data_IF_071742698217
#
_entry.id   IF_071742698217
#
_cell.length_a   1.000
_cell.length_b   1.000
_cell.length_c   1.000
_cell.angle_alpha   90.00
_cell.angle_beta   90.00
_cell.angle_gamma   90.00
#
_symmetry.space_group_name_H-M   'P 1'
#
loop_
_entity.id
_entity.type
_entity.pdbx_description
1 polymer ?
#
# COMPACT_ATOMS: atom_id res chain seq x y z
N UNK A 1 25.16 -13.43 13.10
CA UNK A 1 23.56 -12.68 12.10
C UNK A 1 23.11 -11.56 13.00
N UNK A 2 23.22 -10.53 11.91
CA UNK A 2 22.74 -9.73 12.50
C UNK A 2 21.31 -9.23 12.95
N UNK A 3 20.84 -9.15 14.14
CA UNK A 3 19.33 -9.17 14.40
C UNK A 3 18.58 -7.83 13.52
N UNK A 4 18.33 -7.39 12.88
CA UNK A 4 17.69 -6.23 12.38
C UNK A 4 16.27 -6.46 13.32
N UNK A 5 16.22 -5.58 14.71
CA UNK A 5 14.95 -5.79 15.45
C UNK A 5 14.09 -4.74 14.49
N UNK A 6 12.49 -5.20 13.88
CA UNK A 6 11.79 -4.63 13.54
C UNK A 6 11.22 -4.01 14.47
N UNK A 7 10.93 -2.59 13.98
CA UNK A 7 9.88 -1.69 15.61
C UNK A 7 8.20 -1.80 15.02
N UNK A 8 7.89 -2.57 15.74
CA UNK A 8 6.08 -2.31 15.66
C UNK A 8 5.95 -1.60 16.46
N UNK A 9 5.13 -0.60 15.92
CA UNK A 9 4.71 0.64 16.62
C UNK A 9 3.06 0.12 17.05
N UNK A 10 2.58 -0.34 18.03
CA UNK A 10 1.68 -0.72 18.56
C UNK A 10 0.78 0.88 18.59
N UNK A 11 -0.08 1.44 17.55
CA UNK A 11 -0.64 2.51 18.09
C UNK A 11 -1.87 2.68 17.51
N UNK A 12 -2.79 3.10 18.85
CA UNK A 12 -4.80 3.36 18.17
C UNK A 12 -4.81 4.69 17.68
N UNK A 13 -4.00 5.56 17.85
CA UNK A 13 -4.93 6.81 17.29
C UNK A 13 -4.72 7.03 16.07
N UNK A 14 -5.66 8.11 15.45
CA UNK A 14 -5.92 8.09 13.90
C UNK A 14 -5.13 8.52 13.77
N UNK A 15 -4.32 9.54 14.57
CA UNK A 15 -3.32 10.58 13.82
C UNK A 15 -1.96 9.55 13.79
N UNK A 16 -1.62 8.76 14.21
CA UNK A 16 -0.66 7.75 14.16
C UNK A 16 -0.79 7.36 12.92
N UNK A 17 -1.94 6.41 12.88
CA UNK A 17 -2.38 6.23 11.53
C UNK A 17 -1.98 6.82 9.90
N UNK A 18 -2.75 8.32 10.25
CA UNK A 18 -2.20 9.12 9.17
C UNK A 18 -0.92 9.62 9.00
N UNK A 19 -0.13 9.09 10.32
CA UNK A 19 1.29 9.60 10.44
C UNK A 19 2.10 8.04 9.46
N UNK A 20 1.46 7.33 9.74
CA UNK A 20 2.06 5.98 9.26
C UNK A 20 1.86 6.47 7.58
N UNK A 21 1.01 6.37 7.06
CA UNK A 21 0.48 6.70 5.55
C UNK A 21 1.39 7.55 5.29
N UNK A 22 1.85 8.62 5.98
CA UNK A 22 2.51 10.21 5.89
C UNK A 22 4.06 9.48 5.35
N UNK A 23 5.10 8.68 6.49
CA UNK A 23 6.33 8.22 6.83
C UNK A 23 6.53 7.37 5.88
N UNK A 24 5.64 6.55 5.15
CA UNK A 24 6.37 5.07 4.48
C UNK A 24 6.24 5.73 2.79
N UNK A 25 6.89 5.23 2.08
CA UNK A 25 7.19 4.65 0.33
C UNK A 25 6.11 4.23 -0.11
N UNK A 26 5.98 3.09 0.80
CA UNK A 26 4.96 1.62 0.01
C UNK A 26 3.94 1.95 0.86
N UNK A 27 2.82 1.63 1.31
CA UNK A 27 2.14 0.88 1.96
C UNK A 27 1.74 -0.23 1.31
N UNK A 28 1.63 -1.15 2.30
CA UNK A 28 1.30 -2.58 1.91
C UNK A 28 -0.14 -3.15 2.91
N UNK A 29 -1.56 -3.65 2.07
CA UNK A 29 -2.63 -4.20 2.33
C UNK A 29 -2.39 -5.67 2.23
N UNK A 30 -1.77 -6.42 2.89
CA UNK A 30 -2.23 -7.87 2.76
C UNK A 30 -3.70 -8.78 2.82
N UNK A 31 -4.79 -8.08 3.38
CA UNK A 31 -5.63 -8.76 4.11
C UNK A 31 -6.49 -9.18 3.13
N UNK A 32 -7.09 -10.01 3.75
CA UNK A 32 -8.21 -11.15 2.97
C UNK A 32 -9.57 -10.42 3.16
N UNK A 33 -9.86 -9.59 3.70
CA UNK A 33 -11.30 -9.03 3.79
C UNK A 33 -11.51 -7.79 4.32
N UNK A 34 -11.46 -6.01 3.54
CA UNK A 34 -11.60 -5.13 3.79
C UNK A 34 -12.44 -4.84 3.05
N UNK A 35 -13.47 -4.65 3.56
CA UNK A 35 -15.46 -4.22 2.87
C UNK A 35 -15.47 -3.03 1.81
N UNK A 36 -14.92 -1.73 2.45
CA UNK A 36 -14.53 -0.73 1.93
C UNK A 36 -13.24 0.02 1.32
N UNK A 37 -12.39 -0.26 1.40
CA UNK A 37 -11.37 -0.34 1.10
C UNK A 37 -10.68 1.29 1.20
N UNK A 38 -11.41 1.62 2.62
CA UNK A 38 -10.71 3.03 3.05
C UNK A 38 -9.57 3.46 3.26
N UNK A 39 -8.98 2.47 3.83
CA UNK A 39 -7.03 2.63 4.21
C UNK A 39 -6.64 2.97 2.86
N UNK A 40 -7.42 2.14 2.14
CA UNK A 40 -6.47 2.27 0.68
C UNK A 40 -6.79 3.55 0.14
N UNK A 41 -7.63 4.13 0.23
CA UNK A 41 -8.42 5.31 -0.57
C UNK A 41 -7.48 6.35 0.53
N UNK A 42 -7.07 6.40 1.75
CA UNK A 42 -6.11 7.31 2.80
C UNK A 42 -4.88 7.37 2.66
N UNK A 43 -4.34 6.06 2.03
CA UNK A 43 -2.89 5.88 1.63
C UNK A 43 -2.70 6.74 0.38
N UNK A 44 -3.66 6.34 -0.82
CA UNK A 44 -3.51 6.86 -1.94
C UNK A 44 -3.64 8.32 -1.51
N UNK A 45 -4.63 8.98 -1.23
CA UNK A 45 -4.56 10.27 -0.97
C UNK A 45 -3.43 10.94 -0.08
N UNK A 46 -2.83 10.40 0.38
CA UNK A 46 -1.50 11.08 1.32
C UNK A 46 -0.30 10.55 -0.03
N UNK A 47 -0.34 10.30 -1.23
CA UNK A 47 0.51 10.03 -2.42
C UNK A 47 1.55 8.59 -2.01
N UNK A 48 0.63 7.87 -1.18
CA UNK A 48 1.71 6.17 -0.99
C UNK A 48 1.56 5.65 -2.50
N UNK A 49 2.53 4.97 -2.28
CA UNK A 49 2.35 3.80 -3.68
C UNK A 49 1.61 2.39 -3.07
N UNK A 50 0.57 1.76 -3.82
CA UNK A 50 0.06 1.06 -2.43
C UNK A 50 0.37 -0.87 -3.38
N UNK A 51 0.47 -1.67 -2.50
CA UNK A 51 0.55 -3.07 -2.68
C UNK A 51 -1.05 -3.56 -2.34
N UNK A 52 -1.56 -4.08 -2.90
CA UNK A 52 -2.88 -4.47 -1.61
C UNK A 52 -2.76 -6.02 -2.86
N UNK A 53 -3.78 -6.76 -1.75
CA UNK A 53 -4.20 -8.39 -2.02
C UNK A 53 -5.83 -7.86 -2.98
N UNK A 54 -5.83 -8.86 -3.82
CA UNK A 54 -7.17 -8.54 -4.20
C UNK A 54 -8.37 -8.96 -3.81
N UNK A 55 -9.10 -8.09 -2.69
CA UNK A 55 -10.36 -8.52 -1.34
C UNK A 55 -10.81 -7.98 -2.32
N UNK A 56 -12.69 -8.43 -1.78
CA UNK A 56 -13.98 -7.72 -2.65
C UNK A 56 -13.89 -6.38 -2.72
N UNK A 57 -13.17 -5.92 -4.19
CA UNK A 57 -13.46 -4.58 -4.27
C UNK A 57 -12.07 -3.87 -4.85
N UNK A 58 -11.25 -4.32 -4.03
CA UNK A 58 -9.51 -3.65 -4.42
C UNK A 58 -9.53 -2.86 -5.50
N UNK A 59 -9.70 -3.91 -6.52
CA UNK A 59 -9.60 -3.52 -7.67
C UNK A 59 -10.64 -2.22 -7.98
N UNK A 60 -11.47 -2.18 -7.55
CA UNK A 60 -12.50 -1.00 -8.11
C UNK A 60 -12.13 0.78 -7.38
N UNK A 61 -11.55 -0.04 -6.47
CA UNK A 61 -10.76 1.24 -5.68
C UNK A 61 -9.46 1.82 -6.12
N UNK A 62 -8.92 1.23 -6.43
CA UNK A 62 -7.48 0.98 -6.28
C UNK A 62 -6.83 1.09 -8.41
N UNK A 63 -7.68 0.80 -9.21
CA UNK A 63 -7.75 0.72 -10.34
C UNK A 63 -6.41 -0.15 -10.76
N UNK A 64 -6.03 1.11 -12.21
CA UNK A 64 -4.61 0.46 -12.88
C UNK A 64 -3.60 1.14 -12.22
N UNK A 65 -3.51 1.48 -10.27
CA UNK A 65 -2.97 2.58 -10.50
C UNK A 65 -1.85 2.52 -9.01
N UNK A 66 -1.70 0.90 -8.73
CA UNK A 66 -1.25 0.16 -7.78
C UNK A 66 -0.60 -1.39 -8.15
N UNK A 67 -0.31 -2.40 -7.03
CA UNK A 67 -0.04 -3.22 -7.37
C UNK A 67 -0.89 -4.35 -6.82
N UNK A 68 -2.25 -5.07 -7.44
CA UNK A 68 -3.11 -5.64 -6.92
C UNK A 68 -2.30 -7.48 -7.57
N UNK A 69 -2.37 -7.88 -6.18
CA UNK A 69 -2.04 -9.23 -6.03
C UNK A 69 -2.60 -10.34 -5.72
N UNK A 70 -2.90 -11.51 -6.60
CA UNK A 70 -3.71 -12.50 -5.95
C UNK A 70 -3.44 -13.12 -4.20
N UNK A 71 -4.77 -13.49 -3.92
CA UNK A 71 -4.87 -14.12 -2.38
C UNK A 71 -3.77 -15.09 -2.23
N UNK A 72 -3.87 -15.05 -0.78
CA UNK A 72 -2.74 -15.54 0.06
C UNK A 72 -1.75 -16.08 -1.18
N UNK A 73 -1.09 -15.63 -1.94
CA UNK A 73 -0.02 -15.36 -2.68
C UNK A 73 1.36 -15.06 -2.37
N UNK A 74 1.93 -15.41 -1.48
CA UNK A 74 3.05 -14.95 -0.80
C UNK A 74 4.27 -14.47 -1.79
N UNK A 75 4.44 -15.53 -2.63
CA UNK A 75 5.29 -14.98 -3.86
C UNK A 75 5.51 -14.60 -4.49
N UNK A 76 4.33 -13.66 -5.02
CA UNK A 76 3.82 -12.41 -6.00
C UNK A 76 3.93 -11.09 -4.83
N UNK A 77 3.31 -11.28 -3.66
CA UNK A 77 3.76 -10.54 -2.53
C UNK A 77 5.15 -9.94 -2.45
N UNK A 78 5.75 -10.80 -2.58
CA UNK A 78 7.53 -10.64 -2.04
C UNK A 78 7.82 -9.96 -3.46
N UNK A 79 7.46 -10.67 -4.60
CA UNK A 79 7.94 -9.73 -5.64
C UNK A 79 7.47 -8.85 -5.61
N UNK A 80 5.79 -8.12 -5.42
CA UNK A 80 5.43 -7.00 -5.54
C UNK A 80 6.41 -6.06 -4.59
N UNK A 81 6.57 -6.39 -3.46
CA UNK A 81 7.33 -5.59 -2.34
C UNK A 81 8.43 -5.33 -2.91
N UNK A 82 9.42 -6.48 -3.60
CA UNK A 82 10.83 -6.17 -3.75
C UNK A 82 11.16 -5.28 -5.16
N UNK A 83 10.05 -5.56 -6.09
CA UNK A 83 9.80 -4.46 -7.26
C UNK A 83 9.80 -3.16 -6.79
N UNK A 84 9.05 -2.54 -5.97
CA UNK A 84 8.75 -1.32 -5.50
C UNK A 84 10.11 -0.69 -4.78
N UNK A 85 10.56 -1.51 -4.31
CA UNK A 85 11.67 -1.44 -3.67
C UNK A 85 12.61 -0.63 -4.64
N UNK A 86 12.89 -1.24 -5.50
CA UNK A 86 13.59 -0.73 -6.85
C UNK A 86 13.06 0.16 -8.21
N UNK A 87 11.66 0.69 -7.81
CA UNK A 87 11.38 2.02 -8.45
C UNK A 87 11.33 3.08 -7.98
N UNK A 88 11.76 4.16 -8.35
CA UNK A 88 12.03 5.05 -8.38
C UNK A 88 10.47 6.00 -7.72
N UNK A 89 10.57 7.39 -7.12
CA UNK A 89 9.74 8.38 -6.44
C UNK A 89 8.97 8.94 -7.17
N UNK A 90 9.45 9.22 -8.75
CA UNK A 90 8.85 9.13 -10.01
C UNK A 90 8.31 8.08 -9.92
N UNK A 91 8.31 7.33 -10.74
CA UNK A 91 7.66 5.83 -10.87
C UNK A 91 6.60 5.64 -10.22
N UNK A 92 6.71 5.62 -9.02
CA UNK A 92 5.99 5.73 -8.05
C UNK A 92 4.38 6.53 -7.66
N UNK A 93 4.44 7.72 -8.17
CA UNK A 93 3.61 8.71 -8.11
C UNK A 93 3.07 9.44 -9.24
N UNK A 94 4.31 8.93 -10.52
CA UNK A 94 3.32 9.34 -11.58
C UNK A 94 1.77 7.87 -12.32
N UNK A 95 1.75 7.18 -10.96
CA UNK A 95 0.69 6.23 -10.96
C UNK A 95 -0.43 6.64 -10.04
N UNK A 96 -0.19 7.81 -8.74
CA UNK A 96 -1.23 8.55 -7.92
C UNK A 96 -1.53 9.51 -9.08
N UNK A 97 -1.07 10.41 -9.56
CA UNK A 97 -1.57 11.63 -10.28
C UNK A 97 -2.83 11.38 -11.07
N UNK A 98 -3.10 10.61 -11.59
CA UNK A 98 -4.04 10.38 -12.31
C UNK A 98 -5.64 10.82 -11.96
N UNK A 99 -5.16 10.94 -11.12
CA UNK A 99 -7.03 11.16 -10.46
C UNK A 99 -7.63 12.41 -9.68
N UNK A 100 -6.58 13.06 -8.96
CA UNK A 100 -6.68 14.77 -8.60
C UNK A 100 -7.25 15.80 -9.20
N UNK A 101 -7.02 15.36 -10.42
CA UNK A 101 -7.45 15.95 -11.95
C UNK A 101 -8.63 15.95 -12.37
N UNK A 102 -9.08 15.05 -12.38
CA UNK A 102 -10.63 14.90 -12.60
C UNK A 102 -11.45 15.12 -11.32
#
# INVERSE_FOLDING_TARGET
>A
MEKHGYEVSDRHSRHGNVVGDNVCDVFVLSYLYEEFGIVLVEAMSAKRFVISTDFCGACCVIGKFCMIIENHNKKELTNAMLKSIGMSKEQKLKIVEIELAR
#
